data_IF_463379568605
#
_entry.id   IF_463379568605
#
_cell.length_a   1.000
_cell.length_b   1.000
_cell.length_c   1.000
_cell.angle_alpha   90.00
_cell.angle_beta   90.00
_cell.angle_gamma   90.00
#
_symmetry.space_group_name_H-M   'P 1'
#
loop_
_entity.id
_entity.type
_entity.pdbx_description
1 polymer ?
#
# COMPACT_ATOMS: atom_id res chain seq x y z
N UNK A 1 -17.19 -0.51 16.26
CA UNK A 1 -16.85 0.75 16.66
C UNK A 1 -15.72 0.68 17.66
N UNK A 2 -14.22 0.81 17.12
CA UNK A 2 -13.31 0.66 18.22
C UNK A 2 -12.84 1.90 18.58
N UNK A 3 -12.38 2.75 19.76
CA UNK A 3 -11.85 3.99 20.04
C UNK A 3 -10.77 4.16 20.99
N UNK A 4 -9.88 4.54 20.55
CA UNK A 4 -8.98 4.20 21.13
C UNK A 4 -7.98 5.40 21.51
N UNK A 5 -8.21 5.99 22.74
CA UNK A 5 -7.60 7.36 23.04
C UNK A 5 -6.00 7.82 23.07
N UNK A 6 -5.56 8.09 22.03
CA UNK A 6 -4.36 8.38 21.86
C UNK A 6 -3.72 9.62 22.74
N UNK A 7 -3.67 10.24 23.37
CA UNK A 7 -3.47 11.26 24.11
C UNK A 7 -3.85 12.38 23.69
N UNK A 8 -3.09 14.00 24.08
CA UNK A 8 -3.31 15.01 23.88
C UNK A 8 -3.87 15.54 22.58
N UNK A 9 -4.24 16.37 22.13
CA UNK A 9 -4.85 17.27 21.12
C UNK A 9 -3.75 17.15 19.38
N UNK A 10 -4.07 16.50 18.61
CA UNK A 10 -3.46 16.21 17.68
C UNK A 10 -2.73 15.00 17.88
N UNK A 11 -2.12 14.04 18.43
CA UNK A 11 -2.04 12.37 18.63
C UNK A 11 -3.10 11.47 17.87
N UNK A 12 -4.14 12.14 17.54
CA UNK A 12 -4.82 10.78 16.60
C UNK A 12 -4.79 11.10 14.95
N UNK A 13 -3.91 12.13 14.99
CA UNK A 13 -3.45 13.20 13.11
C UNK A 13 -2.35 12.37 13.78
N UNK A 14 -1.67 12.17 13.95
CA UNK A 14 -0.16 11.33 14.35
C UNK A 14 -0.03 9.83 14.24
N UNK A 15 -1.32 9.20 14.72
CA UNK A 15 -1.28 8.31 15.07
C UNK A 15 -2.12 7.28 13.39
N UNK A 16 -2.84 8.42 12.86
CA UNK A 16 -3.79 8.06 11.59
C UNK A 16 -2.23 8.25 10.40
N UNK A 17 -1.23 9.35 10.88
CA UNK A 17 -0.45 9.09 9.36
C UNK A 17 0.72 7.63 9.47
N UNK A 18 0.90 7.27 10.81
CA UNK A 18 1.71 6.26 11.16
C UNK A 18 0.97 4.40 10.37
N UNK A 19 -0.06 4.72 10.86
CA UNK A 19 -1.11 3.62 10.30
C UNK A 19 -1.01 3.62 8.95
N UNK A 20 -1.73 4.83 8.16
CA UNK A 20 -1.55 4.92 6.67
C UNK A 20 0.23 4.39 6.10
N UNK A 21 1.41 4.79 6.84
CA UNK A 21 2.57 4.74 6.73
C UNK A 21 2.59 3.11 6.71
N UNK A 22 2.20 2.44 7.63
CA UNK A 22 2.39 1.20 8.07
C UNK A 22 1.54 0.05 6.94
N UNK A 23 0.42 0.87 6.83
CA UNK A 23 -0.17 -0.07 5.74
C UNK A 23 0.21 -0.06 4.49
N UNK A 24 0.38 1.11 3.51
CA UNK A 24 0.64 1.63 2.58
C UNK A 24 2.07 0.49 1.90
N UNK A 25 3.42 0.73 3.38
CA UNK A 25 4.59 -0.23 3.09
C UNK A 25 4.23 -2.05 2.65
N UNK A 26 2.95 -1.65 3.61
CA UNK A 26 2.42 -3.57 3.55
C UNK A 26 2.33 -3.80 2.33
N UNK A 27 1.17 -2.94 1.60
CA UNK A 27 0.83 -3.40 0.07
C UNK A 27 1.85 -2.97 -0.89
N UNK A 28 3.48 -2.24 -0.98
CA UNK A 28 3.90 -2.30 -1.65
C UNK A 28 5.18 -3.78 -1.36
N UNK A 29 5.32 -4.16 -0.42
CA UNK A 29 5.99 -5.11 -0.21
C UNK A 29 5.57 -6.42 -0.83
N UNK A 30 3.95 -6.36 -0.35
CA UNK A 30 3.08 -7.61 -0.94
C UNK A 30 3.17 -7.46 -2.42
N UNK A 31 3.15 -6.34 -3.27
CA UNK A 31 3.05 -6.09 -4.46
C UNK A 31 4.36 -6.83 -4.97
N UNK A 32 5.96 -6.23 -4.61
CA UNK A 32 6.74 -6.88 -4.92
C UNK A 32 6.97 -8.18 -4.97
N UNK A 33 6.72 -8.86 -3.63
CA UNK A 33 6.46 -10.12 -3.16
C UNK A 33 5.42 -11.03 -4.33
N UNK A 34 4.77 -10.69 -4.58
CA UNK A 34 3.43 -11.14 -5.75
C UNK A 34 4.46 -11.55 -7.18
N UNK A 35 5.08 -10.04 -7.82
CA UNK A 35 5.79 -9.93 -8.92
C UNK A 35 7.22 -10.58 -9.04
N UNK A 36 7.97 -10.61 -8.39
CA UNK A 36 8.81 -11.76 -7.68
C UNK A 36 8.42 -12.99 -7.73
N UNK A 37 7.52 -13.24 -6.92
CA UNK A 37 6.80 -15.00 -6.86
C UNK A 37 6.40 -15.92 -8.51
N UNK A 38 5.78 -14.85 -9.25
CA UNK A 38 5.29 -14.34 -10.63
C UNK A 38 6.32 -15.16 -11.47
N UNK A 39 7.43 -14.36 -11.62
CA UNK A 39 8.97 -14.41 -12.35
C UNK A 39 9.98 -15.51 -11.65
N UNK A 40 9.09 -16.35 -10.44
CA UNK A 40 9.92 -17.30 -10.04
C UNK A 40 9.23 -18.55 -10.42
N UNK A 41 7.92 -18.50 -10.75
CA UNK A 41 7.08 -19.29 -10.90
C UNK A 41 6.16 -20.12 -9.87
N UNK A 42 6.08 -19.03 -9.03
CA UNK A 42 5.32 -19.47 -8.14
C UNK A 42 4.08 -19.07 -8.16
N UNK A 43 3.01 -20.05 -7.77
CA UNK A 43 1.85 -19.89 -7.94
C UNK A 43 0.76 -19.15 -6.89
N UNK A 44 0.90 -17.41 -7.06
CA UNK A 44 0.69 -16.53 -6.27
C UNK A 44 -0.55 -16.46 -5.39
N UNK A 45 -1.57 -16.50 -6.09
CA UNK A 45 -3.25 -16.65 -5.53
C UNK A 45 -2.75 -17.61 -4.33
N UNK A 46 -1.64 -18.62 -4.36
CA UNK A 46 -1.41 -19.72 -2.81
C UNK A 46 -0.71 -19.14 -1.77
N UNK A 47 0.02 -17.63 -1.78
CA UNK A 47 0.63 -16.91 -1.04
C UNK A 47 0.05 -16.92 0.28
N UNK A 48 -1.20 -16.20 0.34
CA UNK A 48 -1.92 -16.41 1.63
C UNK A 48 -2.07 -16.89 2.21
N UNK A 49 -2.47 -18.23 1.42
CA UNK A 49 -2.45 -19.64 2.41
C UNK A 49 -1.26 -20.27 3.02
N UNK A 50 0.09 -20.23 2.40
CA UNK A 50 1.28 -20.16 2.69
C UNK A 50 1.61 -19.77 3.45
N UNK A 51 1.34 -18.01 3.90
CA UNK A 51 1.86 -17.45 4.97
C UNK A 51 1.26 -17.43 6.30
N UNK A 52 0.17 -18.28 6.38
CA UNK A 52 -1.11 -18.24 7.36
C UNK A 52 -0.27 -18.77 8.63
N UNK A 53 -0.53 -17.81 9.30
CA UNK A 53 -0.12 -18.19 10.75
C UNK A 53 1.41 -17.62 10.99
N UNK A 54 2.35 -17.45 9.96
CA UNK A 54 3.57 -16.68 9.77
C UNK A 54 3.21 -15.27 10.06
N UNK A 55 4.66 -15.02 10.45
CA UNK A 55 5.07 -13.49 9.99
C UNK A 55 4.74 -12.49 9.07
N UNK A 56 4.59 -13.01 8.01
CA UNK A 56 3.77 -12.70 6.75
C UNK A 56 2.17 -12.66 6.55
N UNK A 57 1.36 -13.25 7.48
CA UNK A 57 0.32 -13.33 7.57
C UNK A 57 -0.04 -12.39 8.23
N UNK A 58 -0.02 -10.71 7.20
CA UNK A 58 -0.36 -9.48 7.72
C UNK A 58 -1.84 -9.20 7.07
N UNK A 59 -2.68 -8.18 7.42
CA UNK A 59 -4.16 -7.51 6.75
C UNK A 59 -3.83 -7.23 5.42
N UNK A 60 -2.34 -6.68 4.98
CA UNK A 60 -2.34 -6.03 3.35
C UNK A 60 -2.77 -7.59 2.86
N UNK A 61 -2.25 -9.00 2.85
CA UNK A 61 -2.11 -9.76 1.98
C UNK A 61 -3.33 -10.52 2.38
N UNK A 62 -3.62 -10.71 3.58
CA UNK A 62 -5.79 -11.15 3.54
C UNK A 62 -6.72 -10.28 3.19
N UNK A 63 -6.30 -8.95 2.82
CA UNK A 63 -7.44 -7.91 2.04
C UNK A 63 -7.11 -8.06 1.10
N UNK A 64 -5.94 -8.20 0.46
CA UNK A 64 -5.57 -8.91 -1.30
C UNK A 64 -6.28 -9.78 -1.64
N UNK A 65 -6.44 -10.96 -1.30
CA UNK A 65 -6.91 -12.10 -1.01
C UNK A 65 -8.11 -12.11 -1.11
N UNK A 66 -9.02 -11.23 -0.36
CA UNK A 66 -10.54 -11.34 0.01
C UNK A 66 -10.72 -10.58 -1.31
N UNK A 67 -10.64 -8.92 -1.80
CA UNK A 67 -10.71 -8.34 -2.54
C UNK A 67 -10.99 -9.31 -4.22
N UNK A 68 -9.53 -9.95 -4.42
CA UNK A 68 -9.51 -10.35 -5.49
C UNK A 68 -10.74 -11.59 -6.06
N UNK A 69 -11.73 -11.76 -4.91
CA UNK A 69 -12.64 -12.84 -4.92
C UNK A 69 -13.81 -11.94 -4.75
N UNK A 70 -14.21 -10.33 -4.17
CA UNK A 70 -15.00 -9.89 -4.16
C UNK A 70 -15.40 -8.76 -5.22
N UNK A 71 -14.46 -8.03 -6.27
CA UNK A 71 -14.73 -7.58 -6.61
C UNK A 71 -14.36 -5.93 -6.79
N UNK A 72 -14.86 -4.83 -7.11
CA UNK A 72 -13.84 -3.50 -7.71
C UNK A 72 -12.64 -3.29 -6.36
N UNK A 73 -11.49 -3.18 -7.37
CA UNK A 73 -10.15 -2.34 -6.81
C UNK A 73 -10.67 -1.42 -5.75
N UNK A 74 -10.87 -1.35 -4.45
CA UNK A 74 -10.86 -0.12 -3.07
C UNK A 74 -9.87 -0.60 -2.03
N UNK A 75 -9.46 0.56 -1.33
CA UNK A 75 -8.32 0.64 -0.34
C UNK A 75 -7.10 0.58 -0.96
N UNK A 76 -6.13 -0.61 0.22
CA UNK A 76 -5.26 -1.17 0.18
C UNK A 76 -4.65 -1.99 -0.95
N UNK A 77 -5.52 -3.04 -1.44
CA UNK A 77 -5.61 -4.21 -2.27
C UNK A 77 -5.42 -3.10 -4.08
N UNK A 78 -5.99 -1.83 -4.04
CA UNK A 78 -5.78 -1.40 -5.18
C UNK A 78 -4.36 -0.69 -4.84
N UNK A 79 -3.94 -0.29 -4.22
CA UNK A 79 -2.43 0.36 -3.99
C UNK A 79 -1.48 -1.01 -4.58
N UNK A 80 -1.68 -1.72 -3.73
CA UNK A 80 -0.95 -3.13 -4.39
C UNK A 80 -1.02 -3.08 -5.52
N UNK A 81 -2.38 -3.81 -6.66
CA UNK A 81 -2.02 -3.88 -8.00
C UNK A 81 -1.35 -2.49 -8.64
N UNK A 82 -2.13 -1.66 -8.22
CA UNK A 82 -1.30 -0.50 -8.96
C UNK A 82 -0.17 -0.57 -8.83
N UNK A 83 0.70 -1.12 -8.10
CA UNK A 83 2.14 -0.96 -7.91
C UNK A 83 2.64 -2.16 -8.76
N UNK A 84 1.78 -3.53 -8.55
CA UNK A 84 2.16 -4.77 -9.16
C UNK A 84 2.11 -4.83 -10.67
N UNK A 85 0.95 -3.89 -11.11
CA UNK A 85 0.80 -3.36 -12.69
C UNK A 85 2.71 -2.65 -13.07
N UNK A 86 2.58 -1.69 -12.54
CA UNK A 86 3.93 -0.83 -12.59
C UNK A 86 5.22 -1.98 -12.66
N UNK A 87 5.61 -2.77 -12.08
CA UNK A 87 6.62 -3.70 -11.73
C UNK A 87 6.39 -4.82 -12.90
N UNK A 88 5.23 -5.02 -13.15
CA UNK A 88 4.95 -6.03 -14.72
C UNK A 88 4.92 -5.10 -15.72
N UNK A 89 5.41 -3.77 -16.10
CA UNK A 89 5.33 -3.33 -16.94
C UNK A 89 3.49 -3.18 -17.78
N UNK A 90 2.86 -4.07 -16.89
CA UNK A 90 1.58 -4.19 -17.33
C UNK A 90 0.64 -2.97 -17.41
N UNK A 91 -1.04 -3.75 -17.95
CA UNK A 91 -1.90 -2.48 -18.52
C UNK A 91 -2.38 -1.60 -17.59
N UNK A 92 -2.71 -0.26 -17.52
CA UNK A 92 -3.93 0.32 -16.97
C UNK A 92 -4.58 -0.15 -15.72
N UNK A 93 -4.36 -0.20 -14.84
CA UNK A 93 -5.17 -0.86 -13.44
C UNK A 93 -6.69 -1.26 -14.11
N UNK A 94 -7.17 -1.91 -13.42
CA UNK A 94 -8.24 -2.47 -13.53
C UNK A 94 -9.29 -1.15 -12.95
N UNK A 95 -10.64 -1.63 -13.74
CA UNK A 95 -11.37 -0.62 -12.64
C UNK A 95 -11.60 -0.56 -11.35
N UNK A 96 -11.31 0.06 -10.53
CA UNK A 96 -11.19 0.84 -9.59
C UNK A 96 -12.56 1.76 -8.53
N UNK A 97 -12.95 1.17 -7.51
CA UNK A 97 -14.16 1.75 -7.10
C UNK A 97 -13.39 2.85 -5.77
N UNK A 98 -14.04 4.07 -5.22
CA UNK A 98 -13.13 4.67 -3.99
C UNK A 98 -12.06 5.57 -4.99
N UNK A 99 -11.07 5.90 -3.42
CA UNK A 99 -10.20 6.59 -3.27
C UNK A 99 -9.31 5.96 -4.57
N UNK A 100 -8.64 6.92 -5.35
CA UNK A 100 -7.88 7.04 -6.25
C UNK A 100 -6.36 6.93 -5.84
N UNK A 101 -5.58 6.12 -6.64
CA UNK A 101 -4.09 6.32 -6.28
C UNK A 101 -3.41 7.81 -5.78
N UNK A 102 -4.61 8.45 -6.23
CA UNK A 102 -4.67 10.32 -5.91
C UNK A 102 -4.03 10.87 -4.40
N UNK A 103 -5.00 9.91 -3.41
CA UNK A 103 -5.28 9.69 -1.99
C UNK A 103 -3.95 9.48 -1.42
N UNK A 104 -3.16 7.94 -1.81
CA UNK A 104 -1.93 7.83 -1.16
C UNK A 104 -0.88 8.77 -1.50
N UNK A 105 -0.84 9.48 -2.66
CA UNK A 105 0.17 10.96 -2.39
C UNK A 105 -0.27 11.67 -1.69
N UNK A 106 -1.30 12.30 -1.54
CA UNK A 106 -2.00 13.16 -0.39
C UNK A 106 -1.42 12.66 1.06
N UNK A 107 -1.44 11.78 1.22
CA UNK A 107 -1.20 10.97 2.29
C UNK A 107 -0.42 10.97 2.86
N UNK A 108 1.24 10.03 1.65
CA UNK A 108 2.59 10.63 1.72
C UNK A 108 2.84 11.83 2.29
N UNK A 109 2.34 12.66 1.48
CA UNK A 109 2.61 14.24 1.60
C UNK A 109 2.08 14.52 3.39
N UNK A 110 1.59 14.13 3.74
CA UNK A 110 1.08 14.70 5.02
C UNK A 110 1.70 13.83 6.08
N UNK A 111 2.07 12.66 5.77
CA UNK A 111 3.44 11.87 6.47
C UNK A 111 5.10 12.58 6.52
N UNK A 112 5.17 13.22 5.41
CA UNK A 112 6.59 13.79 4.93
C UNK A 112 6.35 15.22 5.93
N UNK A 113 5.14 15.81 5.70
CA UNK A 113 4.98 17.03 6.55
C UNK A 113 5.41 16.54 7.84
N UNK A 114 4.65 15.47 8.61
CA UNK A 114 4.85 14.95 10.14
C UNK A 114 6.23 15.11 10.35
N UNK A 115 7.01 14.24 9.53
CA UNK A 115 8.32 13.68 9.52
C UNK A 115 9.42 15.15 9.48
N UNK A 116 9.48 16.07 8.62
CA UNK A 116 9.85 17.34 8.72
C UNK A 116 9.96 18.19 10.20
N UNK A 117 8.69 18.00 10.58
CA UNK A 117 8.16 18.56 11.67
C UNK A 117 8.99 18.39 12.86
N UNK A 118 9.45 17.24 13.24
CA UNK A 118 10.21 16.29 13.89
C UNK A 118 11.39 15.91 14.01
N UNK A 119 12.16 16.35 12.59
CA UNK A 119 13.60 16.14 12.42
C UNK A 119 13.79 14.25 12.01
N UNK A 120 12.87 13.81 11.48
CA UNK A 120 12.55 12.36 11.42
C UNK A 120 13.16 12.07 10.08
N UNK A 121 14.05 10.92 10.03
CA UNK A 121 13.97 10.82 8.18
C UNK A 121 13.31 9.40 8.24
N UNK A 122 12.47 9.42 6.89
CA UNK A 122 11.60 8.11 6.41
C UNK A 122 11.78 7.92 5.19
N UNK A 123 13.21 7.12 5.39
CA UNK A 123 13.95 6.46 4.00
C UNK A 123 12.86 5.42 3.06
N UNK A 124 11.76 4.66 3.39
CA UNK A 124 11.13 4.11 2.89
C UNK A 124 10.14 4.58 2.01
N UNK A 125 9.39 5.54 2.90
CA UNK A 125 8.26 7.10 2.31
C UNK A 125 8.79 8.03 1.35
N UNK A 126 10.04 8.07 1.41
CA UNK A 126 10.99 8.66 0.40
C UNK A 126 10.80 7.87 -0.55
N UNK A 127 11.51 6.62 -0.82
CA UNK A 127 11.60 5.54 -1.43
C UNK A 127 10.21 5.67 -2.57
N UNK A 128 8.78 5.18 -1.29
CA UNK A 128 7.89 5.21 -2.04
C UNK A 128 7.24 6.23 -2.69
N UNK A 129 7.60 7.65 -2.19
CA UNK A 129 7.05 9.00 -2.87
C UNK A 129 7.28 9.04 -4.58
N UNK A 130 8.69 8.32 -4.58
CA UNK A 130 9.51 8.43 -6.11
C UNK A 130 8.82 7.43 -6.76
N UNK A 131 8.26 6.02 -5.93
CA UNK A 131 7.58 5.24 -7.03
C UNK A 131 5.71 5.70 -7.30
N UNK A 132 5.32 6.16 -6.14
CA UNK A 132 4.47 7.15 -6.69
C UNK A 132 4.04 7.65 -7.78
N UNK A 133 5.48 8.62 -7.69
CA UNK A 133 5.50 9.66 -8.63
C UNK A 133 5.76 8.93 -10.29
N UNK A 134 6.02 8.21 -10.55
CA UNK A 134 6.40 7.09 -11.53
C UNK A 134 5.50 6.59 -11.91
N UNK A 135 4.48 5.90 -11.39
CA UNK A 135 3.75 5.28 -11.31
C UNK A 135 1.87 6.40 -11.89
N UNK A 136 2.21 7.73 -11.61
CA UNK A 136 1.27 8.80 -12.34
C UNK A 136 1.79 8.99 -13.31
N UNK A 137 3.16 9.33 -13.73
CA UNK A 137 3.57 9.81 -15.27
C UNK A 137 3.82 8.82 -15.97
N UNK A 138 3.29 7.66 -15.55
CA UNK A 138 3.65 6.37 -16.65
C UNK A 138 1.89 5.93 -16.80
N UNK A 139 0.90 6.89 -16.50
CA UNK A 139 -0.44 6.67 -16.80
C UNK A 139 -1.05 8.32 -17.99
N UNK A 140 -0.24 8.88 -18.32
CA UNK A 140 -0.53 9.90 -18.94
C UNK A 140 -0.17 9.74 -20.20
N UNK A 141 0.17 8.75 -20.89
CA UNK A 141 0.68 8.25 -22.32
C UNK A 141 -0.24 7.28 -23.28
#
# INVERSE_FOLDING_TARGET
DNITHMGPTGTGQATKACNQMIGFLSAFAVAEALVLGERLGVDVARLPDAFAGGFADTPAIREWRRNMAEGPLIGLPLHTEAMRAFLSNGPALPAYGGASPANLRKDIDIIRTLARQTGVTLPLIEQMAVMVGLLHANRGG
#
